data_IF_507957395511
#
_entry.id   IF_507957395511
#
_cell.length_a   1.000
_cell.length_b   1.000
_cell.length_c   1.000
_cell.angle_alpha   90.00
_cell.angle_beta   90.00
_cell.angle_gamma   90.00
#
_symmetry.space_group_name_H-M   'P 1'
#
loop_
_entity.id
_entity.type
_entity.pdbx_description
1 polymer ?
#
# COMPACT_ATOMS: atom_id res chain seq x y z
N UNK A 1 -41.45 35.49 -2.42
CA UNK A 1 -39.92 35.01 -2.59
C UNK A 1 -39.26 33.64 -2.91
N UNK A 2 -38.93 33.81 -4.24
CA UNK A 2 -39.33 32.28 -5.07
C UNK A 2 -38.12 31.43 -5.21
N UNK A 3 -37.80 30.42 -4.25
CA UNK A 3 -36.36 29.47 -4.05
C UNK A 3 -36.16 28.99 -5.50
N UNK A 4 -35.30 28.98 -6.17
CA UNK A 4 -34.31 28.43 -7.22
C UNK A 4 -34.04 27.07 -6.80
N UNK A 5 -34.43 25.94 -7.52
CA UNK A 5 -34.45 24.84 -7.34
C UNK A 5 -32.83 24.50 -8.47
N UNK A 6 -31.63 24.16 -7.94
CA UNK A 6 -30.62 23.55 -9.16
C UNK A 6 -31.07 22.48 -9.38
N UNK A 7 -30.64 22.52 -10.64
CA UNK A 7 -30.68 21.81 -11.85
C UNK A 7 -30.02 20.52 -12.37
N UNK A 8 -30.61 19.47 -11.82
CA UNK A 8 -29.98 17.83 -11.87
C UNK A 8 -29.48 17.74 -13.00
N UNK A 9 -28.54 17.85 -13.75
CA UNK A 9 -28.01 17.93 -14.79
C UNK A 9 -27.53 16.08 -15.60
N UNK A 10 -28.81 15.29 -15.85
CA UNK A 10 -28.21 13.97 -16.77
C UNK A 10 -27.49 13.93 -17.35
N UNK A 11 -26.08 13.13 -16.73
CA UNK A 11 -24.89 12.86 -17.81
C UNK A 11 -25.34 11.74 -18.60
N UNK A 12 -25.19 11.45 -20.01
CA UNK A 12 -25.42 10.42 -20.61
C UNK A 12 -24.11 8.70 -19.55
N UNK A 13 -25.20 8.02 -20.22
CA UNK A 13 -25.01 6.28 -19.94
C UNK A 13 -23.28 6.02 -19.96
N UNK A 14 -22.76 6.69 -21.00
CA UNK A 14 -21.10 6.29 -21.54
C UNK A 14 -20.42 7.00 -20.83
N UNK A 15 -20.89 8.54 -20.13
CA UNK A 15 -19.56 9.19 -19.15
C UNK A 15 -19.98 8.25 -17.79
N UNK A 16 -21.07 7.96 -17.10
CA UNK A 16 -21.37 7.51 -16.07
C UNK A 16 -20.56 6.03 -16.00
N UNK A 17 -20.77 5.51 -17.10
CA UNK A 17 -19.83 3.63 -17.26
C UNK A 17 -18.12 4.16 -17.09
N UNK A 18 -17.54 5.50 -17.66
CA UNK A 18 -16.23 5.14 -18.12
C UNK A 18 -15.67 6.05 -16.15
N UNK A 19 -16.52 7.03 -15.49
CA UNK A 19 -16.21 7.34 -14.19
C UNK A 19 -16.34 6.10 -13.25
N UNK A 20 -17.09 5.18 -13.29
CA UNK A 20 -17.12 3.60 -12.90
C UNK A 20 -16.17 3.09 -12.90
N UNK A 21 -15.64 2.76 -14.63
CA UNK A 21 -14.41 2.12 -14.21
C UNK A 21 -13.27 2.83 -13.72
N UNK A 22 -13.40 4.46 -13.99
CA UNK A 22 -11.85 4.86 -13.42
C UNK A 22 -11.81 4.75 -11.74
N UNK A 23 -13.00 5.01 -11.23
CA UNK A 23 -13.36 5.09 -9.54
C UNK A 23 -12.83 3.13 -9.01
N UNK A 24 -13.07 2.28 -10.16
CA UNK A 24 -12.86 0.90 -9.44
C UNK A 24 -11.48 0.64 -9.34
N UNK A 25 -10.61 1.12 -10.08
CA UNK A 25 -9.34 1.28 -10.17
C UNK A 25 -8.87 2.22 -9.06
N UNK A 26 -9.07 2.07 -7.34
CA UNK A 26 -9.14 2.54 -6.75
C UNK A 26 -7.97 2.99 -6.27
N UNK A 27 -7.60 4.43 -6.03
CA UNK A 27 -6.22 4.60 -5.35
C UNK A 27 -6.56 3.80 -4.31
N UNK A 28 -6.22 2.88 -4.09
CA UNK A 28 -5.96 1.91 -2.62
C UNK A 28 -4.63 2.69 -2.13
N UNK A 29 -5.20 3.63 -0.65
CA UNK A 29 -4.03 4.22 0.50
C UNK A 29 -3.20 2.98 0.99
N UNK A 30 -1.95 3.48 0.42
CA UNK A 30 -1.12 2.40 1.15
C UNK A 30 -0.74 2.67 2.40
N UNK A 31 -1.00 2.03 3.25
CA UNK A 31 -0.71 2.41 4.57
C UNK A 31 0.26 3.19 4.96
N UNK A 32 0.62 4.19 5.53
CA UNK A 32 1.95 4.67 6.68
C UNK A 32 1.99 3.38 7.17
N UNK A 33 3.60 3.06 7.16
CA UNK A 33 4.22 2.17 8.15
C UNK A 33 4.58 3.13 9.46
N UNK A 34 4.53 2.86 10.08
CA UNK A 34 5.32 3.33 11.64
C UNK A 34 6.55 2.65 11.41
N UNK A 35 7.68 3.67 12.10
CA UNK A 35 8.52 2.74 12.44
C UNK A 35 8.63 2.06 13.98
N UNK A 36 8.74 0.21 13.36
CA UNK A 36 8.40 -0.79 14.52
C UNK A 36 9.51 -0.79 15.32
N UNK A 37 10.67 0.17 15.44
CA UNK A 37 11.91 0.00 16.10
C UNK A 37 12.91 -0.93 15.44
N UNK A 38 14.30 -1.28 16.23
CA UNK A 38 15.27 -2.16 15.69
C UNK A 38 14.69 -3.68 15.32
N UNK A 39 15.14 -3.94 14.11
CA UNK A 39 15.17 -5.26 13.61
C UNK A 39 15.70 -6.14 14.75
N UNK A 40 15.14 -7.37 15.65
CA UNK A 40 15.95 -8.34 16.49
C UNK A 40 17.13 -9.10 15.99
N UNK A 41 18.06 -9.87 16.88
CA UNK A 41 19.33 -10.76 15.93
C UNK A 41 19.11 -11.46 15.54
N UNK A 42 19.32 -12.09 14.67
CA UNK A 42 18.95 -13.30 13.72
C UNK A 42 19.87 -14.30 14.40
N UNK A 43 20.90 -15.03 15.39
CA UNK A 43 21.62 -15.33 15.57
C UNK A 43 21.30 -16.40 16.54
N UNK A 44 20.16 -16.23 16.19
CA UNK A 44 19.47 -17.86 17.16
C UNK A 44 18.98 -18.84 16.02
N UNK A 45 19.75 -18.68 15.02
CA UNK A 45 19.25 -20.06 13.81
C UNK A 45 20.28 -20.89 14.18
N UNK A 46 19.96 -22.05 14.20
CA UNK A 46 20.94 -23.18 14.50
C UNK A 46 21.41 -23.91 12.96
N UNK A 47 21.69 -23.10 12.02
CA UNK A 47 22.17 -23.31 10.69
C UNK A 47 21.25 -21.83 9.65
N UNK A 48 22.43 -21.98 8.94
CA UNK A 48 21.88 -21.72 7.28
C UNK A 48 22.14 -22.06 5.64
N UNK A 49 20.94 -22.13 5.43
CA UNK A 49 21.17 -22.51 3.81
C UNK A 49 20.87 -21.36 2.77
N UNK A 50 22.09 -21.75 2.04
CA UNK A 50 22.33 -21.02 0.18
C UNK A 50 22.99 -19.77 0.65
N UNK A 51 23.32 -19.78 1.96
CA UNK A 51 23.24 -17.89 2.39
C UNK A 51 24.92 -18.27 3.72
N UNK A 52 26.05 -17.43 3.70
CA UNK A 52 26.45 -17.48 5.27
C UNK A 52 25.60 -17.13 6.27
N UNK A 53 25.82 -17.28 7.69
CA UNK A 53 25.38 -16.64 8.79
C UNK A 53 24.91 -14.67 8.26
N UNK A 54 23.64 -14.78 8.07
CA UNK A 54 23.11 -13.07 7.94
C UNK A 54 23.15 -12.64 9.91
N UNK A 55 23.45 -11.23 9.49
CA UNK A 55 23.04 -10.74 10.52
C UNK A 55 22.65 -8.95 10.11
N UNK A 56 22.14 -8.50 11.18
CA UNK A 56 21.27 -7.29 11.06
C UNK A 56 22.40 -6.02 10.36
N UNK A 57 23.64 -6.01 10.51
CA UNK A 57 24.38 -5.19 9.72
C UNK A 57 24.90 -5.75 8.22
N UNK A 58 24.59 -6.60 8.18
CA UNK A 58 25.15 -6.61 6.87
C UNK A 58 23.48 -6.65 5.95
N UNK A 59 22.62 -6.47 6.40
CA UNK A 59 21.65 -7.20 5.92
C UNK A 59 20.83 -5.06 5.60
N UNK A 60 21.69 -3.86 6.27
CA UNK A 60 21.30 -2.38 6.22
C UNK A 60 21.62 -2.10 4.89
N UNK A 61 20.50 -0.92 4.48
CA UNK A 61 20.01 -0.82 3.23
C UNK A 61 19.69 -1.93 2.19
N UNK A 62 19.56 -3.09 2.53
CA UNK A 62 18.28 -4.16 1.93
C UNK A 62 16.62 -3.95 2.54
N UNK A 63 15.62 -4.28 1.72
CA UNK A 63 14.41 -4.73 2.47
C UNK A 63 14.86 -6.27 2.72
N UNK A 64 14.55 -6.79 4.06
CA UNK A 64 14.68 -8.11 3.85
C UNK A 64 12.82 -8.51 4.35
N UNK A 65 12.40 -9.61 3.90
CA UNK A 65 11.71 -10.15 4.31
C UNK A 65 11.48 -11.55 5.16
N UNK A 66 11.03 -11.73 6.52
CA UNK A 66 10.94 -12.61 7.30
C UNK A 66 9.80 -13.16 7.17
N UNK A 67 9.38 -14.90 7.64
CA UNK A 67 8.58 -15.19 7.51
C UNK A 67 9.11 -16.32 8.64
#
# INVERSE_FOLDING_TARGET
>A
MKIAIVGLVALPASVAATFAVLSAFGTGARPVLADEGRLPDLSGAIGWLNSAPLTGKSLRGKVVLVD
#
